data_IF_034352488604
#
_entry.id   IF_034352488604
#
_cell.length_a   1.000
_cell.length_b   1.000
_cell.length_c   1.000
_cell.angle_alpha   90.00
_cell.angle_beta   90.00
_cell.angle_gamma   90.00
#
_symmetry.space_group_name_H-M   'P 1'
#
loop_
_entity.id
_entity.type
_entity.pdbx_description
1 polymer ?
#
# COMPACT_ATOMS: atom_id res chain seq x y z
N UNK A 1 -6.91 13.60 8.34
CA UNK A 1 -6.79 12.03 8.47
C UNK A 1 -5.32 12.02 9.03
N UNK A 2 -5.02 11.30 10.46
CA UNK A 2 -3.58 10.93 10.63
C UNK A 2 -3.18 9.67 9.75
N UNK A 3 -1.66 9.46 10.01
CA UNK A 3 -0.84 8.08 9.75
C UNK A 3 -0.19 7.93 10.89
N UNK A 4 -0.26 6.51 11.15
CA UNK A 4 0.32 6.50 12.14
C UNK A 4 1.09 4.77 11.63
N UNK A 5 2.73 4.93 11.42
CA UNK A 5 3.27 3.97 10.76
C UNK A 5 4.18 2.83 12.05
N UNK A 6 3.65 1.42 12.11
CA UNK A 6 4.85 0.80 12.94
C UNK A 6 5.06 -0.63 11.96
N UNK A 7 6.08 -0.99 12.86
CA UNK A 7 6.76 -1.87 12.04
C UNK A 7 8.21 -1.66 11.64
N UNK A 8 9.68 -1.13 12.62
CA UNK A 8 10.73 -0.51 12.32
C UNK A 8 11.05 -1.08 10.50
N UNK A 9 10.14 0.51 10.30
CA UNK A 9 10.23 0.54 8.91
C UNK A 9 11.72 2.13 8.74
N UNK A 10 12.50 1.90 7.68
CA UNK A 10 13.59 3.00 7.18
C UNK A 10 13.07 3.87 6.72
N UNK A 11 13.46 4.98 6.43
CA UNK A 11 13.27 6.27 5.97
C UNK A 11 12.22 5.91 4.18
N UNK A 12 13.01 4.85 3.40
CA UNK A 12 12.37 4.82 2.25
C UNK A 12 11.13 4.50 2.05
N UNK A 13 11.25 3.77 3.40
CA UNK A 13 10.01 2.72 2.89
C UNK A 13 8.69 3.32 4.05
N UNK A 14 9.03 4.74 4.79
CA UNK A 14 8.16 5.75 5.51
C UNK A 14 7.66 7.08 4.33
N UNK A 15 8.69 6.82 3.14
CA UNK A 15 8.12 7.61 2.00
C UNK A 15 7.20 7.22 0.93
N UNK A 16 8.03 5.71 0.71
CA UNK A 16 6.76 4.93 0.15
C UNK A 16 5.34 4.96 0.53
N UNK A 17 5.32 4.53 1.90
CA UNK A 17 4.23 4.41 2.73
C UNK A 17 3.33 6.07 2.19
N UNK A 18 3.87 6.92 2.49
CA UNK A 18 3.25 8.47 2.02
C UNK A 18 3.31 8.94 0.76
N UNK A 19 3.73 7.92 -0.14
CA UNK A 19 3.37 8.20 -1.60
C UNK A 19 2.44 6.93 -1.67
N UNK A 20 2.39 6.18 -1.63
CA UNK A 20 1.22 5.07 -1.51
C UNK A 20 -0.03 5.93 -1.01
N UNK A 21 0.00 6.23 0.37
CA UNK A 21 -1.20 7.54 0.87
C UNK A 21 -2.06 8.22 -0.41
N UNK A 22 -1.19 9.07 -1.04
CA UNK A 22 -1.42 10.55 -1.69
C UNK A 22 -2.18 9.30 -2.99
N UNK A 23 -1.66 8.30 -3.15
CA UNK A 23 -2.23 8.17 -4.46
C UNK A 23 -3.38 7.08 -4.12
N UNK A 24 -3.68 6.78 -3.21
CA UNK A 24 -4.65 5.82 -2.82
C UNK A 24 -5.89 6.60 -2.77
N UNK A 25 -5.54 7.94 -2.00
CA UNK A 25 -6.50 9.37 -1.94
C UNK A 25 -6.65 9.65 -3.62
N UNK A 26 -5.96 9.96 -4.25
CA UNK A 26 -6.24 10.15 -6.09
C UNK A 26 -7.29 9.53 -6.45
N UNK A 27 -6.70 8.03 -6.36
CA UNK A 27 -7.22 6.80 -7.03
C UNK A 27 -8.87 6.89 -6.31
N UNK A 28 -9.20 7.12 -5.03
CA UNK A 28 -10.48 7.14 -4.25
C UNK A 28 -11.21 7.85 -4.71
N UNK A 29 -10.75 8.99 -5.31
CA UNK A 29 -11.73 10.36 -5.68
C UNK A 29 -11.73 10.25 -7.37
N UNK A 30 -11.55 9.42 -7.62
CA UNK A 30 -11.42 8.65 -9.08
C UNK A 30 -12.58 8.11 -9.00
N UNK A 31 -12.69 7.08 -8.50
CA UNK A 31 -13.46 5.93 -8.56
C UNK A 31 -14.68 6.43 -7.75
N UNK A 32 -14.63 7.39 -6.34
CA UNK A 32 -16.00 7.55 -6.00
C UNK A 32 -16.00 9.09 -5.68
N UNK A 33 -16.11 9.89 -6.88
CA UNK A 33 -16.27 11.35 -6.57
C UNK A 33 -17.17 11.97 -5.16
N UNK A 34 -16.19 12.72 -4.26
CA UNK A 34 -17.04 12.69 -2.92
C UNK A 34 -16.41 11.90 -1.77
N UNK A 35 -16.04 10.87 -1.85
CA UNK A 35 -15.24 9.89 -0.69
C UNK A 35 -14.30 11.30 -0.15
N UNK A 36 -14.61 11.73 0.97
CA UNK A 36 -14.08 12.26 2.25
C UNK A 36 -13.30 11.19 3.10
N UNK A 37 -13.47 9.45 3.18
CA UNK A 37 -13.15 8.95 3.93
C UNK A 37 -11.44 9.09 4.02
N UNK A 38 -10.56 9.42 3.08
CA UNK A 38 -8.89 9.41 3.76
C UNK A 38 -8.70 11.16 4.65
N UNK A 39 -9.68 12.04 3.91
CA UNK A 39 -9.96 13.34 4.88
C UNK A 39 -9.74 12.70 6.45
N UNK A 40 -10.87 12.10 6.67
CA UNK A 40 -11.51 12.02 7.99
C UNK A 40 -10.80 10.78 8.96
N UNK A 41 -10.52 10.09 7.80
CA UNK A 41 -10.09 8.46 9.04
C UNK A 41 -8.62 8.80 9.38
N UNK A 42 -8.49 7.97 10.70
CA UNK A 42 -7.16 7.88 11.08
C UNK A 42 -6.73 6.54 10.59
N UNK A 43 -5.46 6.36 9.75
CA UNK A 43 -4.79 4.99 9.35
C UNK A 43 -3.73 4.71 9.93
N UNK A 44 -3.52 3.26 10.86
CA UNK A 44 -2.54 2.87 10.73
C UNK A 44 -2.11 1.71 10.21
N UNK A 45 -0.78 2.02 9.57
CA UNK A 45 -0.32 0.97 8.80
C UNK A 45 0.97 0.18 9.60
N UNK A 46 1.06 -1.04 9.83
CA UNK A 46 1.48 -1.88 10.40
C UNK A 46 2.11 -3.23 9.68
N UNK A 47 3.47 -2.67 9.19
CA UNK A 47 4.48 -4.12 9.11
C UNK A 47 4.60 -5.00 9.70
N UNK A 48 4.62 -6.32 9.95
CA UNK A 48 4.79 -7.56 10.85
C UNK A 48 6.65 -7.48 10.73
N UNK A 49 7.16 -8.03 12.09
CA UNK A 49 8.62 -8.16 11.96
C UNK A 49 9.24 -6.93 12.31
N UNK A 50 8.89 -6.20 13.80
CA UNK A 50 9.13 -5.38 14.19
C UNK A 50 10.93 -5.31 14.67
N UNK A 51 11.79 -6.13 14.67
CA UNK A 51 12.79 -6.45 14.74
C UNK A 51 13.60 -6.20 13.38
N UNK A 52 13.40 -6.40 12.42
CA UNK A 52 13.85 -6.63 10.98
C UNK A 52 13.54 -5.15 10.50
N UNK A 53 15.09 -4.13 9.96
CA UNK A 53 14.81 -2.89 8.98
C UNK A 53 14.07 -3.21 7.91
N UNK A 54 13.07 -2.99 7.88
CA UNK A 54 12.52 -2.74 6.22
C UNK A 54 12.93 -1.52 5.33
N UNK A 55 13.73 -1.56 4.27
CA UNK A 55 13.63 -0.37 3.92
C UNK A 55 14.11 -0.12 2.40
N UNK A 56 12.92 -0.44 1.98
CA UNK A 56 12.79 -0.83 0.23
C UNK A 56 11.41 -0.44 -0.29
N UNK A 57 11.40 0.41 -1.62
CA UNK A 57 10.00 1.22 -2.01
C UNK A 57 9.30 -0.01 -2.27
N UNK A 58 9.70 -1.60 -2.64
CA UNK A 58 8.76 -2.45 -3.18
C UNK A 58 7.51 -2.60 -2.85
N UNK A 59 7.32 -2.10 -1.36
CA UNK A 59 5.81 -2.27 -1.40
C UNK A 59 5.10 -1.33 -1.64
N UNK A 60 5.10 -0.33 -2.32
CA UNK A 60 4.02 0.59 -2.51
C UNK A 60 2.72 0.29 -2.91
N UNK A 61 3.08 -0.83 -3.84
CA UNK A 61 1.65 -1.14 -4.79
C UNK A 61 0.68 -1.82 -3.84
N UNK A 62 1.67 -2.85 -2.99
CA UNK A 62 0.28 -3.92 -1.57
C UNK A 62 0.25 -2.94 -0.63
N UNK A 63 0.65 -1.54 -0.30
CA UNK A 63 0.08 -0.23 0.90
C UNK A 63 -1.28 0.04 -0.31
N UNK A 64 -0.83 0.45 -1.30
CA UNK A 64 -1.84 1.63 -2.67
C UNK A 64 -3.55 0.27 -2.42
N UNK A 65 -3.08 -0.69 -2.43
CA UNK A 65 -4.33 -1.99 -2.84
C UNK A 65 -4.95 -1.99 -1.42
N UNK A 66 -4.39 -2.09 -0.38
CA UNK A 66 -4.74 -2.30 0.89
C UNK A 66 -5.38 -1.06 1.58
N UNK A 67 -5.10 0.53 0.94
CA UNK A 67 -5.41 1.28 1.61
C UNK A 67 -6.95 1.45 1.05
N UNK A 68 -6.97 1.31 -0.62
CA UNK A 68 -7.78 1.02 -1.65
C UNK A 68 -9.41 0.39 -0.53
N UNK A 69 -8.76 -0.69 -1.14
CA UNK A 69 -9.50 -2.13 -0.21
C UNK A 69 -10.00 -1.41 1.53
N UNK A 70 -9.46 -0.81 2.04
CA UNK A 70 -10.21 -0.02 3.40
C UNK A 70 -10.84 0.96 2.80
N UNK A 71 -10.72 1.86 2.10
CA UNK A 71 -11.63 2.74 1.95
C UNK A 71 -12.85 2.51 0.96
N UNK A 72 -12.91 1.27 0.25
CA UNK A 72 -14.04 0.96 -0.58
C UNK A 72 -14.71 0.30 0.78
N UNK A 73 -14.42 -0.37 1.61
CA UNK A 73 -14.84 -1.73 2.06
C UNK A 73 -15.15 -3.07 1.32
N UNK A 74 -13.95 -3.00 0.56
CA UNK A 74 -14.11 -4.65 -0.50
C UNK A 74 -12.74 -5.47 -0.01
N UNK A 75 -13.05 -6.78 0.16
CA UNK A 75 -12.11 -7.43 0.94
C UNK A 75 -11.08 -7.74 -0.28
N UNK A 76 -9.48 -7.59 0.46
CA UNK A 76 -8.73 -8.03 -0.96
C UNK A 76 -8.26 -9.34 -0.89
N UNK A 77 -7.96 -9.91 -2.24
CA UNK A 77 -7.88 -11.39 -2.42
C UNK A 77 -6.94 -11.78 -1.39
N UNK A 78 -6.93 -13.02 -0.56
CA UNK A 78 -6.16 -13.73 0.10
C UNK A 78 -5.07 -14.05 -0.59
N UNK A 79 -5.23 -14.71 -2.01
CA UNK A 79 -4.65 -15.92 -2.75
C UNK A 79 -3.55 -15.12 -3.72
N UNK A 80 -2.99 -13.69 -3.05
CA UNK A 80 -2.41 -13.08 -4.37
C UNK A 80 -1.62 -12.23 -3.41
N UNK A 81 -0.04 -12.40 -3.64
CA UNK A 81 1.25 -11.28 -3.56
C UNK A 81 1.48 -10.52 -4.58
N UNK A 82 1.66 -9.18 -4.14
CA UNK A 82 2.14 -7.95 -5.02
C UNK A 82 3.79 -7.22 -4.69
N UNK A 83 4.18 -7.04 -5.56
CA UNK A 83 5.67 -6.19 -5.44
C UNK A 83 5.43 -5.33 -6.85
N UNK A 84 5.75 -4.16 -6.55
CA UNK A 84 6.02 -2.76 -6.96
C UNK A 84 6.36 -1.80 -6.26
N UNK A 85 6.96 -0.66 -6.97
CA UNK A 85 6.95 0.53 -6.59
C UNK A 85 5.91 1.60 -7.00
N UNK A 86 5.58 2.94 -6.52
CA UNK A 86 4.38 3.27 -6.57
C UNK A 86 5.18 4.61 -7.06
N UNK A 87 5.08 5.19 -8.06
CA UNK A 87 5.55 6.81 -8.30
C UNK A 87 4.01 7.40 -7.87
N UNK A 88 3.95 8.70 -7.37
CA UNK A 88 3.21 9.99 -6.99
C UNK A 88 2.40 10.29 -8.55
N UNK A 89 2.50 9.82 -9.51
CA UNK A 89 1.90 9.88 -10.61
C UNK A 89 0.90 8.43 -10.87
N UNK A 90 1.14 7.65 -9.89
CA UNK A 90 0.32 6.64 -9.85
C UNK A 90 0.81 5.32 -10.61
N UNK A 91 1.87 5.58 -11.05
CA UNK A 91 2.53 4.26 -12.07
C UNK A 91 3.13 3.49 -11.42
N UNK A 92 3.21 2.28 -11.30
CA UNK A 92 3.71 1.52 -11.11
C UNK A 92 4.99 0.79 -11.75
N UNK A 93 6.61 1.75 -11.07
CA UNK A 93 7.31 1.39 -11.63
C UNK A 93 7.63 -0.59 -11.28
N UNK A 94 8.35 -0.81 -11.91
CA UNK A 94 8.93 -2.43 -11.97
C UNK A 94 10.31 -2.75 -10.99
N UNK A 95 9.87 -3.58 -10.11
CA UNK A 95 11.25 -3.36 -9.11
C UNK A 95 11.55 -5.01 -9.11
N UNK A 96 12.58 -5.06 -10.01
CA UNK A 96 12.79 -6.86 -10.63
C UNK A 96 12.12 -6.93 -11.47
N UNK A 97 12.18 -8.14 -12.45
CA UNK A 97 11.66 -8.82 -13.61
C UNK A 97 10.28 -8.81 -12.83
N UNK A 98 9.23 -7.75 -13.51
CA UNK A 98 7.59 -7.56 -13.17
C UNK A 98 6.83 -7.29 -12.14
N UNK A 99 6.01 -6.12 -11.91
CA UNK A 99 5.31 -6.38 -10.97
C UNK A 99 3.96 -7.80 -11.38
N UNK A 100 4.54 -8.59 -10.58
CA UNK A 100 3.35 -9.53 -10.64
C UNK A 100 2.34 -9.79 -9.42
N UNK A 101 1.24 -10.41 -10.03
CA UNK A 101 -0.13 -10.67 -8.71
C UNK A 101 0.79 -12.09 -8.88
N UNK A 102 1.32 -12.45 -8.14
CA UNK A 102 1.36 -14.01 -7.86
C UNK A 102 0.81 -14.86 -6.82
N UNK A 103 0.01 -16.01 -7.83
CA UNK A 103 -0.97 -16.80 -6.83
C UNK A 103 0.07 -17.15 -5.80
N UNK A 104 -0.08 -16.81 -4.25
CA UNK A 104 0.35 -17.86 -3.13
C UNK A 104 -0.03 -18.89 -3.66
N UNK A 105 0.36 -20.15 -4.04
CA UNK A 105 0.11 -21.51 -3.36
C UNK A 105 0.11 -21.97 -2.25
N UNK A 106 -1.00 -21.98 -1.22
CA UNK A 106 -1.06 -22.52 -0.09
C UNK A 106 -0.83 -23.72 -0.11
N UNK A 107 0.70 -24.20 0.00
CA UNK A 107 1.23 -26.02 0.32
C UNK A 107 0.49 -26.19 1.64
N UNK A 108 -0.52 -26.25 1.45
CA UNK A 108 -0.84 -27.00 3.29
C UNK A 108 0.13 -28.82 3.25
#
# INVERSE_FOLDING_TARGET
>A
GSMELTGNLGDVMKESVRMAYTVAKMFSVKIRPGDSFFSEAHIHVHVPEGATLKDGPSAGCTIVTALLSLAMNEPSRQNIAMTGEVSLTGKVLPVGKTCYMLHRSTKY
#
